data_IF_699459754059
#
_entry.id   IF_699459754059
#
_cell.length_a   1.000
_cell.length_b   1.000
_cell.length_c   1.000
_cell.angle_alpha   90.00
_cell.angle_beta   90.00
_cell.angle_gamma   90.00
#
_symmetry.space_group_name_H-M   'P 1'
#
loop_
_entity.id
_entity.type
_entity.pdbx_description
1 polymer ?
#
# COMPACT_ATOMS: atom_id res chain seq x y z
N UNK A 1 -44.41 38.87 -12.09
CA UNK A 1 -45.19 38.37 -11.10
C UNK A 1 -46.02 39.24 -9.96
N UNK A 2 -44.73 39.43 -9.05
CA UNK A 2 -45.01 40.29 -7.90
C UNK A 2 -45.85 41.41 -8.23
N UNK A 3 -45.43 41.95 -9.52
CA UNK A 3 -45.85 44.04 -9.51
C UNK A 3 -47.37 43.48 -10.57
N UNK A 4 -47.51 42.28 -10.83
CA UNK A 4 -49.04 42.02 -11.48
C UNK A 4 -50.07 41.70 -10.24
N UNK A 5 -49.22 40.94 -9.37
CA UNK A 5 -49.96 40.55 -7.79
C UNK A 5 -50.58 42.40 -7.57
N UNK A 6 -49.43 42.60 -7.27
CA UNK A 6 -49.87 44.22 -6.65
C UNK A 6 -50.64 44.95 -6.89
N UNK A 7 -50.82 44.83 -8.34
CA UNK A 7 -51.61 45.36 -8.95
C UNK A 7 -52.90 45.27 -9.04
N UNK A 8 -53.47 43.87 -8.98
CA UNK A 8 -54.60 43.12 -8.70
C UNK A 8 -54.90 43.15 -7.34
N UNK A 9 -54.24 43.42 -6.45
CA UNK A 9 -54.32 43.68 -4.60
C UNK A 9 -54.83 45.58 -4.63
N UNK A 10 -54.20 45.89 -5.67
CA UNK A 10 -54.57 47.68 -5.32
C UNK A 10 -55.73 48.19 -6.05
N UNK A 11 -56.10 47.06 -7.12
CA UNK A 11 -57.77 47.29 -7.74
C UNK A 11 -58.54 46.53 -6.55
N UNK A 12 -58.66 45.43 -6.34
CA UNK A 12 -59.42 44.92 -5.27
C UNK A 12 -59.34 45.63 -4.34
N UNK A 13 -58.45 46.51 -3.38
CA UNK A 13 -58.53 47.12 -2.42
C UNK A 13 -59.94 48.68 -2.58
N UNK A 14 -59.20 49.51 -3.93
CA UNK A 14 -60.06 50.59 -4.68
C UNK A 14 -61.14 49.66 -4.86
N UNK A 15 -61.74 48.46 -5.44
CA UNK A 15 -63.39 48.57 -5.25
C UNK A 15 -63.51 47.69 -4.06
N UNK A 16 -63.09 47.90 -2.94
CA UNK A 16 -63.39 47.30 -1.85
C UNK A 16 -63.88 48.90 -1.22
N UNK A 17 -63.00 49.57 -1.20
CA UNK A 17 -63.31 51.35 -0.84
C UNK A 17 -64.31 52.03 -1.41
N UNK A 18 -64.53 51.77 -3.18
CA UNK A 18 -66.37 52.01 -3.69
C UNK A 18 -67.08 51.46 -3.42
N UNK A 19 -67.54 50.73 -2.79
CA UNK A 19 -68.50 49.58 -2.29
C UNK A 19 -68.74 49.93 -1.03
N UNK A 20 -67.69 50.32 0.05
CA UNK A 20 -67.62 50.85 1.35
C UNK A 20 -68.56 52.99 0.75
N UNK A 21 -68.58 53.45 -0.15
CA UNK A 21 -68.78 55.03 -0.50
C UNK A 21 -69.71 54.76 -1.14
N UNK A 22 -70.53 53.91 -1.53
CA UNK A 22 -71.70 53.45 -2.62
C UNK A 22 -72.59 53.30 -1.40
N UNK A 23 -74.11 53.92 -1.63
CA UNK A 23 -75.43 53.62 -0.69
C UNK A 23 -75.80 52.80 -0.96
N UNK A 24 -76.00 51.81 -0.26
CA UNK A 24 -76.60 50.60 -0.55
C UNK A 24 -75.82 49.80 -1.34
N UNK A 25 -74.58 49.74 -1.44
CA UNK A 25 -73.58 48.68 -1.94
C UNK A 25 -73.36 47.94 -1.41
N UNK A 26 -73.22 47.57 0.26
CA UNK A 26 -73.12 46.87 0.92
C UNK A 26 -74.28 45.59 1.29
N UNK A 27 -75.35 46.43 0.56
CA UNK A 27 -76.74 45.35 0.58
C UNK A 27 -76.84 44.80 -0.42
N UNK A 28 -76.42 45.62 -1.79
CA UNK A 28 -76.36 44.84 -2.76
C UNK A 28 -75.66 43.96 -3.04
N UNK A 29 -73.77 43.96 -2.62
CA UNK A 29 -72.83 43.08 -2.65
C UNK A 29 -73.47 41.69 -1.79
N UNK A 30 -74.02 42.00 -0.38
CA UNK A 30 -74.67 40.71 0.47
C UNK A 30 -75.82 40.21 -0.10
N UNK A 31 -76.69 40.91 -1.38
CA UNK A 31 -77.78 40.18 -2.05
C UNK A 31 -76.95 39.04 -3.07
N UNK A 32 -75.65 40.04 -4.06
CA UNK A 32 -74.99 38.94 -5.06
C UNK A 32 -74.24 37.91 -4.57
N UNK A 33 -73.63 38.20 -3.38
CA UNK A 33 -73.49 36.58 -2.46
C UNK A 33 -74.20 35.73 -2.05
N UNK A 34 -75.15 36.20 -1.45
CA UNK A 34 -77.12 35.18 -1.12
C UNK A 34 -77.10 34.27 -2.54
N UNK A 35 -77.05 35.08 -3.79
CA UNK A 35 -77.56 34.67 -4.79
C UNK A 35 -76.61 33.94 -5.67
N UNK A 36 -75.46 32.99 -5.09
CA UNK A 36 -74.42 32.05 -5.86
C UNK A 36 -73.69 33.24 -7.32
N UNK A 37 -73.59 34.55 -7.47
CA UNK A 37 -73.19 34.82 -8.50
C UNK A 37 -71.38 34.82 -7.86
N UNK A 38 -71.11 34.33 -7.62
CA UNK A 38 -70.01 34.52 -6.95
C UNK A 38 -69.25 32.71 -7.54
N UNK A 39 -67.92 32.72 -7.93
CA UNK A 39 -67.02 31.80 -8.45
C UNK A 39 -67.01 30.64 -6.91
N UNK A 40 -66.96 29.55 -7.38
CA UNK A 40 -66.64 28.69 -6.33
C UNK A 40 -65.60 28.61 -5.28
N UNK A 41 -65.59 28.64 -4.11
CA UNK A 41 -64.46 28.92 -2.81
C UNK A 41 -64.11 30.03 -2.88
N UNK A 42 -65.09 31.13 -3.02
CA UNK A 42 -64.66 32.39 -2.19
C UNK A 42 -66.08 32.64 -1.40
N UNK A 43 -65.87 32.61 -0.13
CA UNK A 43 -66.48 33.05 1.05
C UNK A 43 -65.97 34.40 1.32
N UNK A 44 -67.82 34.92 1.51
CA UNK A 44 -67.53 36.96 2.12
C UNK A 44 -68.00 36.74 3.60
N UNK A 45 -67.17 36.15 3.87
CA UNK A 45 -67.94 36.05 5.62
C UNK A 45 -66.41 36.60 6.39
N UNK A 46 -65.13 36.62 5.57
CA UNK A 46 -63.63 37.17 5.73
C UNK A 46 -63.51 38.97 5.31
N UNK A 47 -64.17 38.98 4.29
CA UNK A 47 -64.25 40.27 3.08
C UNK A 47 -64.86 41.64 3.69
N UNK A 48 -66.30 41.32 3.96
CA UNK A 48 -67.36 42.00 4.97
C UNK A 48 -66.92 42.88 6.29
N UNK A 49 -66.46 43.64 6.46
CA UNK A 49 -67.04 44.31 8.07
C UNK A 49 -68.30 44.82 8.05
N UNK A 50 -69.25 44.48 9.44
CA UNK A 50 -70.59 44.92 9.48
C UNK A 50 -70.93 46.24 9.36
N UNK A 51 -72.43 46.65 8.57
CA UNK A 51 -72.75 47.78 8.58
C UNK A 51 -72.66 49.05 9.53
N UNK A 52 -71.98 48.64 10.92
CA UNK A 52 -71.34 49.59 11.72
C UNK A 52 -70.16 49.97 11.89
N UNK A 53 -69.60 50.10 10.69
CA UNK A 53 -68.25 50.52 10.42
C UNK A 53 -68.28 51.45 9.34
N UNK A 54 -69.51 51.53 8.90
CA UNK A 54 -69.91 52.48 7.53
C UNK A 54 -69.91 53.81 8.37
N UNK A 55 -70.18 54.71 9.54
CA UNK A 55 -70.20 55.72 10.29
C UNK A 55 -68.87 56.68 10.58
N UNK A 56 -68.04 55.64 10.37
CA UNK A 56 -66.76 56.71 10.13
C UNK A 56 -65.63 56.99 8.92
N UNK A 57 -66.50 56.58 7.86
CA UNK A 57 -65.66 57.21 6.69
C UNK A 57 -65.98 58.26 6.08
N UNK A 58 -64.61 59.12 6.44
CA UNK A 58 -65.20 60.44 5.32
C UNK A 58 -65.84 60.06 3.90
N UNK A 59 -66.94 61.59 4.35
CA UNK A 59 -67.23 61.78 3.20
C UNK A 59 -66.62 62.12 1.79
N UNK A 60 -66.63 61.09 0.85
CA UNK A 60 -65.85 61.55 -0.58
C UNK A 60 -66.88 62.46 -1.41
N UNK A 61 -65.96 63.48 -1.86
CA UNK A 61 -66.86 64.12 -2.78
C UNK A 61 -67.35 63.59 -3.85
N UNK A 62 -68.67 63.57 -4.73
CA UNK A 62 -69.37 63.45 -5.42
C UNK A 62 -68.16 63.37 -6.64
N UNK A 63 -67.12 63.90 -6.75
CA UNK A 63 -66.18 64.25 -8.45
C UNK A 63 -65.24 63.24 -7.68
N UNK A 64 -64.58 62.61 -6.70
CA UNK A 64 -63.90 62.25 -6.29
C UNK A 64 -64.24 60.63 -6.40
N UNK A 65 -65.63 60.38 -6.03
CA UNK A 65 -65.98 58.90 -6.24
C UNK A 65 -66.37 58.70 -7.47
N UNK A 66 -67.02 59.73 -8.79
CA UNK A 66 -67.18 59.74 -10.11
C UNK A 66 -65.87 59.19 -10.86
N UNK A 67 -64.79 60.43 -10.36
CA UNK A 67 -63.17 59.70 -10.88
C UNK A 67 -62.72 58.30 -10.27
N UNK A 68 -63.34 57.78 -8.98
CA UNK A 68 -62.86 56.46 -8.67
C UNK A 68 -63.24 55.24 -9.45
N UNK A 69 -65.17 55.71 -9.72
CA UNK A 69 -65.77 54.60 -10.58
C UNK A 69 -64.79 54.28 -12.19
N UNK A 70 -64.33 55.57 -12.55
CA UNK A 70 -64.01 55.87 -13.95
C UNK A 70 -63.03 54.79 -13.64
N UNK A 71 -61.74 55.42 -12.79
CA UNK A 71 -60.39 54.19 -12.71
C UNK A 71 -60.82 52.95 -12.85
N UNK A 72 -61.78 52.46 -11.96
CA UNK A 72 -62.28 51.12 -11.48
C UNK A 72 -62.78 50.49 -13.02
N UNK A 73 -63.76 51.22 -13.90
CA UNK A 73 -64.09 50.88 -15.03
C UNK A 73 -62.95 50.23 -15.80
N UNK A 74 -62.37 51.38 -15.98
CA UNK A 74 -61.17 51.12 -16.78
C UNK A 74 -59.98 50.04 -16.14
N UNK A 75 -59.93 49.68 -15.15
CA UNK A 75 -59.11 48.89 -14.45
C UNK A 75 -59.97 47.43 -14.72
N UNK A 76 -60.96 47.46 -14.57
CA UNK A 76 -61.93 46.00 -15.24
C UNK A 76 -61.62 45.66 -16.34
N UNK A 77 -61.80 46.65 -17.27
CA UNK A 77 -61.52 46.19 -18.74
C UNK A 77 -60.02 45.55 -18.93
N UNK A 78 -59.24 45.71 -18.19
CA UNK A 78 -57.83 45.22 -18.29
C UNK A 78 -57.19 44.12 -17.60
N UNK A 79 -58.02 43.77 -16.45
CA UNK A 79 -58.22 42.50 -15.36
C UNK A 79 -57.65 41.04 -15.94
N UNK A 80 -58.60 40.93 -16.98
CA UNK A 80 -58.67 39.77 -17.89
C UNK A 80 -57.02 39.53 -18.92
N UNK A 81 -56.72 40.60 -19.13
CA UNK A 81 -55.48 40.52 -19.63
C UNK A 81 -53.99 40.44 -18.79
N UNK A 82 -54.32 40.96 -17.29
CA UNK A 82 -53.24 40.97 -16.48
C UNK A 82 -53.30 39.79 -15.74
N UNK A 83 -54.55 38.66 -15.87
CA UNK A 83 -54.79 37.48 -15.17
C UNK A 83 -54.31 36.70 -16.34
N UNK A 84 -54.62 37.02 -17.51
CA UNK A 84 -53.67 35.86 -18.65
C UNK A 84 -51.97 36.41 -18.76
N UNK A 85 -51.84 37.01 -18.80
CA UNK A 85 -49.89 37.28 -18.07
C UNK A 85 -49.65 36.71 -17.21
N UNK A 86 -50.44 36.43 -15.91
CA UNK A 86 -49.98 35.74 -14.81
C UNK A 86 -49.69 34.40 -14.86
N UNK A 87 -51.16 34.07 -15.62
CA UNK A 87 -51.33 32.73 -15.86
C UNK A 87 -49.74 32.17 -17.20
N UNK A 88 -49.81 32.97 -17.77
CA UNK A 88 -48.32 32.73 -18.94
C UNK A 88 -47.25 32.87 -17.92
N UNK A 89 -47.13 33.97 -17.80
CA UNK A 89 -45.58 33.73 -16.32
C UNK A 89 -45.86 32.84 -15.87
N UNK A 90 -46.80 31.90 -14.53
CA UNK A 90 -47.05 30.77 -14.18
C UNK A 90 -46.42 29.62 -15.32
N UNK A 91 -47.31 29.23 -16.17
CA UNK A 91 -46.77 28.43 -17.17
C UNK A 91 -45.40 28.47 -17.46
N UNK A 92 -44.96 29.70 -17.84
CA UNK A 92 -43.66 29.41 -18.06
C UNK A 92 -42.59 29.15 -17.14
N UNK A 93 -42.46 29.83 -16.01
CA UNK A 93 -41.78 28.94 -14.35
C UNK A 93 -42.54 27.72 -14.47
N UNK A 94 -43.22 27.07 -14.28
CA UNK A 94 -43.70 25.24 -14.35
C UNK A 94 -42.66 25.06 -15.35
N UNK A 95 -42.65 25.17 -16.58
CA UNK A 95 -41.78 24.83 -17.86
C UNK A 95 -40.47 25.08 -17.52
N UNK A 96 -39.89 25.68 -16.57
CA UNK A 96 -38.35 25.74 -16.14
C UNK A 96 -37.96 25.04 -15.44
N UNK A 97 -39.13 24.72 -14.32
CA UNK A 97 -38.91 24.04 -12.82
C UNK A 97 -38.39 22.74 -13.39
N UNK A 98 -38.97 21.76 -14.17
CA UNK A 98 -37.96 20.29 -14.45
C UNK A 98 -37.01 20.22 -14.84
N UNK A 99 -36.61 21.46 -15.84
CA UNK A 99 -34.89 21.75 -16.57
C UNK A 99 -34.12 22.13 -15.57
N UNK A 100 -34.62 23.13 -14.31
CA UNK A 100 -33.63 23.43 -13.17
C UNK A 100 -33.54 22.22 -12.88
N UNK A 101 -34.38 21.54 -12.14
CA UNK A 101 -34.34 20.19 -11.60
C UNK A 101 -33.48 18.95 -11.56
N UNK A 102 -33.61 19.33 -13.06
CA UNK A 102 -32.81 18.03 -14.05
C UNK A 102 -31.20 18.17 -14.28
N UNK A 103 -31.13 19.35 -14.02
CA UNK A 103 -29.45 19.92 -14.25
C UNK A 103 -29.20 19.88 -12.94
N UNK A 104 -29.78 20.41 -11.63
CA UNK A 104 -29.20 19.83 -10.01
C UNK A 104 -29.32 18.50 -9.91
N UNK A 105 -29.98 17.60 -10.54
CA UNK A 105 -29.54 16.59 -9.52
C UNK A 105 -28.30 15.56 -10.83
N UNK A 106 -28.16 15.88 -11.94
CA UNK A 106 -27.72 15.54 -12.95
C UNK A 106 -26.08 16.07 -12.24
N UNK A 107 -25.94 17.14 -12.03
CA UNK A 107 -24.67 18.08 -11.24
C UNK A 107 -24.45 17.58 -9.73
N UNK A 108 -25.56 16.98 -9.36
CA UNK A 108 -25.22 16.26 -7.92
C UNK A 108 -24.40 14.74 -8.02
N UNK A 109 -25.08 14.08 -9.29
CA UNK A 109 -24.97 12.76 -9.58
C UNK A 109 -23.44 12.97 -10.21
N UNK A 110 -23.47 13.75 -11.03
CA UNK A 110 -21.60 13.74 -11.37
C UNK A 110 -20.47 14.08 -9.66
N UNK A 111 -20.93 14.83 -9.14
CA UNK A 111 -20.15 15.69 -8.09
C UNK A 111 -19.76 14.12 -7.32
N UNK A 112 -20.96 13.27 -6.87
CA UNK A 112 -20.95 11.82 -6.10
C UNK A 112 -20.03 11.09 -6.86
N UNK A 113 -19.99 11.24 -8.38
CA UNK A 113 -19.23 9.72 -8.95
C UNK A 113 -17.76 10.45 -8.59
N UNK A 114 -17.89 11.54 -9.02
CA UNK A 114 -16.25 12.02 -9.41
C UNK A 114 -15.69 12.14 -7.77
N UNK A 115 -15.93 12.72 -6.56
CA UNK A 115 -16.08 12.17 -5.50
C UNK A 115 -15.51 10.97 -5.47
N UNK A 116 -16.32 10.16 -5.23
CA UNK A 116 -16.38 8.56 -4.91
C UNK A 116 -14.60 8.16 -6.13
N UNK A 117 -14.62 8.06 -6.98
CA UNK A 117 -13.57 7.77 -7.91
C UNK A 117 -12.12 8.56 -7.08
N UNK A 118 -12.12 9.90 -6.51
CA UNK A 118 -11.22 10.09 -6.12
C UNK A 118 -10.52 9.46 -4.74
N UNK A 119 -11.72 9.48 -3.51
CA UNK A 119 -11.84 8.66 -2.71
C UNK A 119 -10.80 7.04 -2.83
N UNK A 120 -11.19 6.64 -4.05
CA UNK A 120 -10.74 5.06 -4.80
C UNK A 120 -9.21 5.75 -4.75
N UNK A 121 -9.26 6.43 -5.78
CA UNK A 121 -7.16 7.04 -6.05
C UNK A 121 -7.06 7.05 -4.83
N UNK A 122 -7.06 8.25 -3.99
CA UNK A 122 -6.70 7.89 -2.24
C UNK A 122 -6.13 7.06 -1.86
N UNK A 123 -7.37 6.09 -1.73
CA UNK A 123 -6.83 4.58 -0.97
C UNK A 123 -6.14 3.87 -1.88
N UNK A 124 -5.95 3.18 -3.60
CA UNK A 124 -5.02 3.11 -3.89
C UNK A 124 -3.71 3.93 -3.46
N UNK A 125 -3.29 5.35 -3.58
CA UNK A 125 -2.25 6.30 -3.47
C UNK A 125 -1.60 5.56 -1.92
N UNK A 126 -2.50 5.34 -1.25
CA UNK A 126 -2.24 5.45 0.39
C UNK A 126 -1.70 3.41 0.38
N UNK A 127 -2.21 2.99 -0.28
CA UNK A 127 -1.52 1.61 0.24
C UNK A 127 -0.15 1.25 -1.10
N UNK A 128 0.08 1.84 -1.79
CA UNK A 128 0.88 1.91 -3.07
C UNK A 128 2.57 1.89 -2.25
N UNK A 129 2.77 2.66 -1.27
CA UNK A 129 4.39 2.15 -0.70
C UNK A 129 4.17 0.88 0.53
N UNK A 130 3.46 0.66 0.60
CA UNK A 130 3.02 -0.69 1.35
C UNK A 130 3.96 -1.69 0.46
N UNK A 131 2.94 -1.82 -0.60
CA UNK A 131 3.13 -2.81 -1.87
C UNK A 131 4.66 -2.47 -2.77
N UNK A 132 5.21 -1.05 -2.65
CA UNK A 132 6.98 -0.70 -2.74
C UNK A 132 7.46 -1.48 -1.85
N UNK A 133 7.67 -1.23 -0.61
CA UNK A 133 8.25 -1.73 0.43
C UNK A 133 8.58 -3.19 0.21
N UNK A 134 7.30 -3.91 0.30
CA UNK A 134 6.97 -5.28 0.34
C UNK A 134 8.05 -6.03 -0.93
N UNK A 135 7.68 -5.13 -2.14
CA UNK A 135 8.73 -5.68 -3.48
C UNK A 135 10.03 -5.15 -2.98
N UNK A 136 10.63 -4.01 -2.64
CA UNK A 136 11.81 -3.69 -2.34
C UNK A 136 12.77 -4.82 -1.61
N UNK A 137 12.09 -5.07 -0.38
CA UNK A 137 12.31 -6.25 0.71
C UNK A 137 12.33 -7.42 -0.04
N UNK A 138 11.62 -7.89 -0.46
CA UNK A 138 11.46 -9.51 -1.51
C UNK A 138 12.39 -9.70 -2.47
N UNK A 139 13.10 -8.27 -2.86
CA UNK A 139 14.16 -8.03 -4.25
C UNK A 139 15.38 -8.23 -3.09
N UNK A 140 15.53 -7.36 -1.77
CA UNK A 140 16.75 -7.64 -1.38
C UNK A 140 16.62 -8.92 -0.50
N UNK A 141 15.88 -9.67 -0.14
CA UNK A 141 15.88 -10.96 0.78
C UNK A 141 16.21 -11.95 -0.48
N UNK A 142 15.96 -11.84 -1.68
CA UNK A 142 16.27 -12.84 -2.84
C UNK A 142 17.46 -12.49 -3.09
N UNK A 143 17.98 -11.45 -3.16
CA UNK A 143 20.21 -10.98 -3.62
C UNK A 143 20.51 -11.87 -2.32
N UNK A 144 19.79 -11.94 -1.35
CA UNK A 144 20.93 -12.18 -0.06
C UNK A 144 21.04 -13.68 -0.21
N UNK A 145 19.97 -14.12 -0.21
CA UNK A 145 19.45 -15.59 -0.47
C UNK A 145 19.94 -16.46 -1.53
N UNK A 146 20.47 -15.05 -2.78
CA UNK A 146 21.39 -16.28 -3.88
C UNK A 146 22.90 -16.04 -3.52
N UNK A 147 23.37 -14.98 -2.92
CA UNK A 147 24.40 -14.30 -2.31
C UNK A 147 25.13 -15.91 -2.02
N UNK A 148 24.35 -16.02 -0.99
CA UNK A 148 24.64 -16.87 0.32
C UNK A 148 24.67 -18.75 -0.14
N UNK A 149 23.45 -18.90 -0.86
CA UNK A 149 23.64 -20.29 -2.13
C UNK A 149 24.84 -20.29 -2.74
N UNK A 150 25.50 -19.48 -3.65
CA UNK A 150 26.29 -19.36 -4.40
C UNK A 150 27.93 -19.98 -3.30
N UNK A 151 27.57 -18.57 -2.45
CA UNK A 151 29.14 -18.95 -1.36
C UNK A 151 29.15 -20.47 -0.89
N UNK A 152 27.86 -20.71 -0.48
CA UNK A 152 27.76 -22.52 0.00
C UNK A 152 28.39 -23.41 -1.20
N UNK A 153 28.13 -23.51 -2.57
CA UNK A 153 28.07 -24.00 -3.60
C UNK A 153 29.47 -23.97 -4.34
N UNK A 154 30.34 -22.76 -3.64
CA UNK A 154 31.87 -22.53 -3.83
C UNK A 154 32.60 -23.27 -2.53
N UNK A 155 32.26 -23.24 -1.16
CA UNK A 155 32.36 -24.30 -0.21
C UNK A 155 32.12 -25.65 -0.43
N UNK A 156 31.06 -26.09 -0.62
CA UNK A 156 31.09 -27.17 -1.09
C UNK A 156 32.07 -27.96 -2.69
N UNK A 157 32.17 -27.03 -3.37
CA UNK A 157 33.23 -27.67 -4.21
C UNK A 157 34.60 -27.35 -3.64
N UNK A 158 35.17 -26.32 -2.75
CA UNK A 158 36.13 -26.92 -2.23
C UNK A 158 36.55 -27.83 -1.46
N UNK A 159 35.80 -27.97 -0.66
CA UNK A 159 35.18 -29.56 0.31
C UNK A 159 35.78 -30.66 -0.49
N UNK A 160 35.21 -30.87 -1.96
CA UNK A 160 35.03 -31.96 -3.00
C UNK A 160 36.84 -31.68 -3.62
N UNK A 161 37.15 -31.21 -3.65
CA UNK A 161 38.70 -30.78 -4.00
C UNK A 161 40.00 -31.28 -3.32
N UNK A 162 39.11 -30.63 -1.81
CA UNK A 162 40.26 -31.34 -0.70
C UNK A 162 40.26 -33.11 -0.47
N UNK A 163 38.92 -33.21 -0.24
CA UNK A 163 38.90 -34.76 -0.65
C UNK A 163 39.48 -35.67 -1.21
N UNK A 164 39.19 -35.05 -3.05
CA UNK A 164 39.68 -35.42 -3.98
C UNK A 164 41.42 -36.07 -3.74
N UNK A 165 42.07 -33.94 -3.16
CA UNK A 165 43.48 -34.70 -2.70
C UNK A 165 43.52 -35.34 -1.60
N UNK A 166 42.99 -35.34 -0.68
CA UNK A 166 42.96 -36.19 0.60
C UNK A 166 43.43 -37.75 0.19
N UNK A 167 42.46 -37.91 -0.85
CA UNK A 167 42.15 -39.64 -1.82
C UNK A 167 44.03 -39.70 -2.43
N UNK A 168 44.25 -38.93 -3.22
CA UNK A 168 45.12 -39.19 -4.09
C UNK A 168 46.51 -38.70 -2.95
N UNK A 169 46.74 -37.75 -1.58
CA UNK A 169 47.58 -37.99 -1.18
C UNK A 169 47.71 -39.31 -0.28
N UNK A 170 46.77 -39.69 -0.12
CA UNK A 170 46.39 -41.27 0.94
C UNK A 170 47.06 -42.14 0.06
N UNK A 171 47.14 -42.63 -1.04
CA UNK A 171 47.81 -43.29 -1.94
C UNK A 171 49.13 -43.33 -1.44
N UNK A 172 49.64 -42.44 -1.95
CA UNK A 172 50.99 -41.42 -1.77
C UNK A 172 51.65 -41.90 -0.38
N UNK A 173 51.01 -41.78 0.48
CA UNK A 173 51.43 -42.37 2.03
C UNK A 173 51.73 -43.84 2.15
N UNK A 174 50.83 -44.91 1.49
CA UNK A 174 50.89 -46.03 1.48
C UNK A 174 52.11 -46.40 1.14
N UNK A 175 52.16 -45.68 -0.12
CA UNK A 175 53.94 -46.08 -1.03
C UNK A 175 55.23 -46.02 -0.10
N UNK A 176 55.23 -44.19 0.80
CA UNK A 176 55.87 -44.10 0.63
C UNK A 176 56.42 -45.01 2.36
N UNK A 177 55.06 -45.37 3.21
CA UNK A 177 55.48 -46.33 4.34
C UNK A 177 55.99 -47.88 3.82
N UNK A 178 55.79 -48.39 2.80
CA UNK A 178 56.56 -49.59 2.30
C UNK A 178 57.75 -48.89 1.87
N UNK A 179 58.06 -48.18 1.27
CA UNK A 179 59.64 -47.33 0.97
C UNK A 179 60.53 -47.28 2.43
N UNK A 180 60.04 -46.78 2.87
CA UNK A 180 60.45 -46.57 4.54
C UNK A 180 60.64 -47.70 4.82
N UNK A 181 60.28 -48.91 4.84
CA UNK A 181 60.68 -49.71 5.72
C UNK A 181 61.12 -51.34 4.37
N UNK A 182 61.34 -50.70 3.40
CA UNK A 182 62.34 -51.31 2.57
C UNK A 182 63.70 -50.91 2.50
N UNK A 183 63.53 -49.10 2.76
CA UNK A 183 64.89 -48.25 3.67
C UNK A 183 65.39 -48.92 4.76
N UNK A 184 64.93 -49.41 5.69
CA UNK A 184 65.12 -49.83 7.06
C UNK A 184 65.78 -51.01 7.09
N UNK A 185 64.80 -51.83 5.69
CA UNK A 185 65.37 -53.43 5.69
C UNK A 185 66.70 -53.84 4.84
N UNK A 186 66.83 -52.71 4.16
CA UNK A 186 68.08 -52.69 3.39
C UNK A 186 69.36 -52.15 4.64
N UNK A 187 69.17 -51.04 5.59
CA UNK A 187 70.07 -50.94 6.23
C UNK A 187 70.18 -51.88 7.78
N UNK A 188 69.38 -52.12 8.40
CA UNK A 188 69.53 -53.68 8.62
C UNK A 188 70.62 -54.86 7.97
N UNK A 189 70.16 -55.04 6.25
CA UNK A 189 70.71 -56.10 5.87
C UNK A 189 72.33 -55.35 5.69
N UNK A 190 72.54 -54.56 5.68
CA UNK A 190 73.69 -53.65 4.94
C UNK A 190 74.67 -53.45 6.79
N UNK A 191 74.10 -53.44 7.54
CA UNK A 191 74.63 -53.76 8.86
C UNK A 191 74.47 -54.90 9.66
N UNK A 192 74.12 -55.88 9.08
CA UNK A 192 74.00 -57.26 9.72
C UNK A 192 75.29 -57.88 8.47
N UNK A 193 75.88 -56.98 7.50
CA UNK A 193 77.02 -57.73 6.66
C UNK A 193 78.07 -57.59 7.37
N UNK A 194 78.41 -56.22 7.73
CA UNK A 194 79.20 -55.66 8.42
C UNK A 194 79.60 -56.27 10.15
N UNK A 195 78.51 -56.45 10.59
CA UNK A 195 79.06 -57.57 12.05
C UNK A 195 79.56 -58.57 11.27
N UNK A 196 79.17 -59.41 10.63
CA UNK A 196 79.36 -60.58 9.80
C UNK A 196 80.98 -60.43 9.63
N UNK A 197 81.38 -59.49 8.50
CA UNK A 197 82.45 -59.53 8.17
C UNK A 197 83.59 -58.96 9.30
N UNK A 198 82.79 -58.08 10.58
CA UNK A 198 83.48 -58.05 11.80
C UNK A 198 83.78 -59.14 12.30
N UNK A 199 82.89 -59.95 12.55
CA UNK A 199 83.10 -61.14 13.34
C UNK A 199 84.27 -62.20 12.32
N UNK A 200 83.55 -62.17 11.27
CA UNK A 200 84.87 -63.22 10.48
C UNK A 200 86.66 -62.47 10.50
N UNK A 201 86.81 -61.33 10.91
CA UNK A 201 88.26 -60.46 10.55
C UNK A 201 88.45 -61.07 11.82
N UNK A 202 87.77 -60.90 13.23
CA UNK A 202 87.96 -62.00 14.48
C UNK A 202 88.19 -62.62 14.49
N UNK A 203 87.75 -63.90 14.20
CA UNK A 203 87.94 -65.19 14.16
C UNK A 203 89.19 -65.78 12.94
N UNK A 204 89.68 -64.96 12.27
CA UNK A 204 90.70 -64.87 11.40
C UNK A 204 92.13 -64.65 12.51
N UNK A 205 91.78 -63.52 13.04
CA UNK A 205 93.22 -62.83 13.99
C UNK A 205 93.29 -63.57 15.01
N UNK A 206 92.01 -64.24 15.56
CA UNK A 206 92.04 -65.34 16.61
C UNK A 206 92.46 -66.51 16.16
N UNK A 207 92.64 -66.67 14.70
CA UNK A 207 93.30 -68.41 14.67
C UNK A 207 94.71 -67.85 14.00
N UNK A 208 95.20 -66.89 14.08
CA UNK A 208 96.66 -66.58 13.53
C UNK A 208 96.91 -66.07 15.11
N UNK A 209 96.72 -65.44 16.30
CA UNK A 209 97.41 -64.96 17.43
C UNK A 209 97.31 -66.48 18.02
N UNK A 210 96.82 -67.51 17.38
CA UNK A 210 96.59 -68.86 18.30
C UNK A 210 97.85 -69.51 17.74
N UNK A 211 97.90 -69.88 16.23
CA UNK A 211 98.79 -70.11 15.52
C UNK A 211 100.72 -69.79 15.96
N UNK A 212 100.13 -67.98 15.90
CA UNK A 212 101.82 -67.80 15.96
C UNK A 212 102.21 -68.01 18.04
N UNK A 213 101.31 -68.24 18.47
CA UNK A 213 101.60 -68.40 20.18
C UNK A 213 101.80 -70.13 20.08
N UNK A 214 101.56 -71.38 18.92
CA UNK A 214 102.10 -72.46 18.95
C UNK A 214 102.91 -72.36 18.43
N UNK A 215 103.81 -71.16 17.49
CA UNK A 215 104.99 -71.75 16.92
C UNK A 215 106.30 -71.08 17.81
N UNK A 216 105.14 -69.89 18.29
CA UNK A 216 106.84 -69.47 19.11
C UNK A 216 106.12 -69.26 20.61
N UNK A 217 105.26 -69.29 20.88
CA UNK A 217 104.84 -68.64 22.56
C UNK A 217 105.73 -69.46 23.95
N UNK A 218 106.17 -70.78 23.55
CA UNK A 218 107.10 -70.81 24.44
C UNK A 218 108.26 -70.71 24.58
N UNK A 219 109.05 -69.50 24.22
CA UNK A 219 110.05 -68.79 23.96
C UNK A 219 109.68 -67.55 24.09
N UNK A 220 108.46 -66.67 24.49
CA UNK A 220 108.47 -65.83 24.27
C UNK A 220 107.83 -65.38 26.02
N UNK A 221 107.82 -64.55 26.70
CA UNK A 221 107.82 -64.36 28.17
C UNK A 221 106.31 -63.67 28.09
N UNK A 222 105.24 -64.17 28.89
CA UNK A 222 104.23 -63.64 28.74
C UNK A 222 103.54 -61.93 29.06
N UNK A 223 104.45 -61.82 29.88
CA UNK A 223 104.71 -60.25 30.25
C UNK A 223 105.40 -59.02 29.25
N UNK A 224 105.86 -59.80 28.18
CA UNK A 224 106.29 -59.19 26.78
C UNK A 224 105.28 -57.73 26.76
N UNK A 225 104.57 -58.55 25.93
CA UNK A 225 102.97 -57.59 25.65
C UNK A 225 101.73 -57.87 26.04
N UNK A 226 100.64 -56.84 26.04
CA UNK A 226 99.69 -57.43 27.20
C UNK A 226 98.76 -58.19 25.80
N UNK A 227 98.85 -57.69 24.21
CA UNK A 227 98.32 -58.12 23.23
C UNK A 227 98.33 -59.48 22.89
N UNK A 228 99.75 -60.25 23.65
CA UNK A 228 100.07 -61.52 23.64
C UNK A 228 99.36 -62.70 23.93
N UNK A 229 98.78 -62.38 24.95
CA UNK A 229 97.76 -63.52 25.99
C UNK A 229 96.32 -62.70 25.87
N UNK A 230 95.69 -63.39 25.17
CA UNK A 230 94.11 -63.33 24.97
C UNK A 230 93.40 -64.03 23.39
N UNK A 231 92.42 -63.51 23.51
CA UNK A 231 91.34 -63.59 22.30
C UNK A 231 91.30 -62.16 21.47
N UNK A 232 91.34 -62.10 20.17
CA UNK A 232 91.10 -60.72 19.59
C UNK A 232 89.81 -60.33 19.76
N UNK A 233 89.93 -58.80 20.41
CA UNK A 233 89.26 -57.70 20.64
C UNK A 233 87.97 -58.04 19.88
N UNK A 234 86.60 -57.43 20.40
CA UNK A 234 85.77 -57.39 20.24
C UNK A 234 84.93 -55.90 19.82
N UNK A 235 84.24 -55.69 18.38
CA UNK A 235 83.98 -54.70 18.59
C UNK A 235 82.88 -54.51 18.89
N UNK A 236 82.08 -53.46 19.78
CA UNK A 236 80.52 -53.47 20.24
C UNK A 236 80.24 -52.04 18.98
#
# INVERSE_FOLDING_TARGET
MALLLESLTSHFDLCAKAVKHTEGGFLALKAAASNNQLPAGVTVSGVIPSPAASSHLTPISPEERAAMLRVLAADATELPAVVQDLDLRLQEMEAILPHISHHVAAARSAYSATTAAFTMLEGLAAALPAYIAASTSFATAWQDAKAALNDQADELTNMRTFYEGYLASYDGLVLEVARRHGAERKMKTVLAKAVEQVERLREADTAERKAFRREVGAFLPSDLWEGLVGDAPRWE
#
